data_IF_511250939884
#
_entry.id   IF_511250939884
#
_cell.length_a   1.000
_cell.length_b   1.000
_cell.length_c   1.000
_cell.angle_alpha   90.00
_cell.angle_beta   90.00
_cell.angle_gamma   90.00
#
_symmetry.space_group_name_H-M   'P 1'
#
loop_
_entity.id
_entity.type
_entity.pdbx_description
1 polymer ?
#
# COMPACT_ATOMS: atom_id res chain seq x y z
N UNK A 1 15.60 -6.92 16.81
CA UNK A 1 14.28 -7.40 16.12
C UNK A 1 14.51 -6.74 14.58
N UNK A 2 13.57 -7.09 13.83
CA UNK A 2 13.14 -6.51 12.40
C UNK A 2 12.93 -5.25 12.43
N UNK A 3 13.50 -4.57 11.28
CA UNK A 3 13.02 -3.11 11.29
C UNK A 3 11.82 -2.95 9.91
N UNK A 4 10.74 -3.07 10.85
CA UNK A 4 9.75 -3.08 9.67
C UNK A 4 9.29 -1.59 9.63
N UNK A 5 8.77 -1.37 8.38
CA UNK A 5 8.00 -0.04 7.48
C UNK A 5 6.89 0.09 7.18
N UNK A 6 5.86 0.29 7.12
CA UNK A 6 4.81 0.24 6.41
C UNK A 6 4.14 1.69 6.02
N UNK A 7 4.07 1.71 4.70
CA UNK A 7 3.47 3.04 3.48
C UNK A 7 2.30 2.95 3.36
N UNK A 8 1.27 3.52 3.91
CA UNK A 8 0.35 3.61 3.53
C UNK A 8 0.31 5.24 2.67
N UNK A 9 -0.48 5.65 2.03
CA UNK A 9 -0.75 6.78 0.20
C UNK A 9 -1.37 7.03 0.06
N UNK A 10 -1.87 8.20 -0.57
CA UNK A 10 -2.48 8.75 -1.64
C UNK A 10 -1.98 8.34 -3.08
N UNK A 11 -2.76 8.08 -4.07
CA UNK A 11 -2.04 7.93 -5.22
C UNK A 11 -1.55 9.01 -5.75
N UNK A 12 -0.53 9.20 -6.36
CA UNK A 12 0.81 10.12 -7.06
C UNK A 12 1.17 10.47 -6.05
N UNK A 13 1.18 10.79 -4.72
CA UNK A 13 1.94 11.19 -3.33
C UNK A 13 3.38 11.02 -3.46
N UNK A 14 3.77 10.05 -4.31
CA UNK A 14 5.22 9.63 -4.32
C UNK A 14 5.56 8.28 -3.31
N UNK A 15 4.57 7.74 -2.39
CA UNK A 15 4.84 6.54 -1.31
C UNK A 15 5.52 5.77 -1.89
N UNK A 16 5.51 5.22 -3.11
CA UNK A 16 5.88 4.25 -3.82
C UNK A 16 7.70 4.30 -3.98
N UNK A 17 8.09 5.25 -4.43
CA UNK A 17 8.99 5.69 -4.40
C UNK A 17 9.47 5.99 -3.61
N UNK A 18 9.15 6.67 -1.95
CA UNK A 18 9.96 6.65 -1.10
C UNK A 18 9.85 5.47 -0.09
N UNK A 19 9.13 4.32 -0.70
CA UNK A 19 9.46 3.21 0.13
C UNK A 19 10.32 2.64 -0.82
N UNK A 20 10.28 2.62 -1.62
CA UNK A 20 11.93 1.99 -2.93
C UNK A 20 13.05 2.88 -2.41
N UNK A 21 13.22 3.86 -1.51
CA UNK A 21 14.79 4.74 -1.70
C UNK A 21 14.66 4.36 -0.30
N UNK A 22 13.87 4.73 0.65
CA UNK A 22 13.71 3.73 1.94
C UNK A 22 14.61 2.73 2.30
N UNK A 23 13.91 1.79 1.00
CA UNK A 23 14.56 0.30 1.36
C UNK A 23 16.02 0.42 0.84
N UNK A 24 16.34 0.85 -0.47
CA UNK A 24 17.73 0.87 -0.55
C UNK A 24 18.70 1.95 0.19
N UNK A 25 18.28 2.60 1.17
CA UNK A 25 18.89 3.73 2.03
C UNK A 25 19.57 2.73 3.04
N UNK A 26 18.39 2.21 3.92
CA UNK A 26 18.15 1.22 4.98
C UNK A 26 18.95 -0.47 4.32
N UNK A 27 19.25 -1.02 3.69
CA UNK A 27 19.69 -2.03 3.20
C UNK A 27 18.43 -2.91 3.67
N UNK A 28 17.38 -2.61 3.62
CA UNK A 28 16.41 -3.94 3.70
C UNK A 28 15.24 -3.97 2.58
N UNK A 29 14.67 -5.67 2.39
CA UNK A 29 13.68 -5.47 1.29
C UNK A 29 12.48 -4.49 1.35
N UNK A 30 12.01 -4.65 -0.28
CA UNK A 30 10.95 -3.95 -0.25
C UNK A 30 9.37 -4.72 -0.96
N UNK A 31 8.29 -4.66 -0.74
CA UNK A 31 7.58 -5.15 -1.30
C UNK A 31 5.93 -4.33 -1.50
N UNK A 32 5.75 -4.43 -2.79
CA UNK A 32 4.63 -3.86 -3.21
C UNK A 32 3.80 -4.47 -3.82
N UNK A 33 3.93 -4.66 -5.23
CA UNK A 33 3.48 -5.79 -6.63
C UNK A 33 4.13 -7.73 -6.16
N UNK A 34 4.97 -7.61 -5.65
CA UNK A 34 5.64 -9.00 -5.17
C UNK A 34 4.67 -9.65 -3.91
N UNK A 35 3.68 -8.75 -3.51
CA UNK A 35 2.92 -9.56 -2.47
C UNK A 35 1.70 -10.15 -3.41
N UNK A 36 1.12 -9.40 -4.83
CA UNK A 36 0.21 -9.67 -5.63
C UNK A 36 0.80 -11.00 -6.10
N UNK A 37 1.96 -10.74 -7.04
CA UNK A 37 2.74 -12.13 -7.58
C UNK A 37 3.11 -13.38 -6.05
N UNK A 38 2.93 -12.99 -5.47
CA UNK A 38 2.92 -13.94 -4.47
C UNK A 38 1.49 -14.82 -4.25
N UNK A 39 1.22 -13.98 -4.15
CA UNK A 39 -1.00 -14.53 -3.93
C UNK A 39 -1.32 -15.43 -5.08
N UNK A 40 -1.33 -14.53 -6.30
CA UNK A 40 -1.23 -15.30 -7.56
C UNK A 40 -0.65 -16.79 -7.59
N UNK A 41 1.00 -17.27 -6.88
CA UNK A 41 1.24 -18.40 -7.06
C UNK A 41 1.13 -18.92 -6.15
N UNK A 42 0.31 -19.07 -5.17
CA UNK A 42 -0.13 -19.52 -4.30
C UNK A 42 -1.74 -20.09 -4.39
N UNK A 43 -2.31 -19.36 -4.44
CA UNK A 43 -3.97 -19.55 -5.00
C UNK A 43 -4.17 -19.54 -6.55
N UNK A 44 -3.44 -19.66 -7.35
CA UNK A 44 -3.47 -19.72 -9.07
C UNK A 44 -4.52 -18.99 -9.21
N UNK A 45 -4.73 -17.87 -8.75
CA UNK A 45 -5.57 -16.70 -9.38
C UNK A 45 -4.99 -16.01 -10.49
N UNK A 46 -5.00 -15.06 -11.29
CA UNK A 46 -4.79 -14.24 -11.84
C UNK A 46 -4.61 -12.78 -11.15
N UNK A 47 -3.30 -11.96 -11.33
CA UNK A 47 -2.78 -11.08 -10.60
C UNK A 47 -4.09 -9.98 -10.61
N UNK A 48 -4.21 -10.08 -12.04
CA UNK A 48 -5.89 -8.66 -12.34
C UNK A 48 -6.30 -9.17 -11.62
N UNK A 49 -7.32 -10.58 -11.09
CA UNK A 49 -8.25 -10.98 -10.26
C UNK A 49 -7.95 -10.22 -8.99
N UNK A 50 -6.75 -10.72 -8.30
CA UNK A 50 -6.19 -10.41 -7.11
C UNK A 50 -6.05 -8.95 -6.54
N UNK A 51 -5.90 -7.95 -7.68
CA UNK A 51 -5.78 -7.04 -7.92
C UNK A 51 -6.97 -5.84 -7.34
N UNK A 52 -7.78 -6.53 -8.25
CA UNK A 52 -9.74 -6.30 -8.08
C UNK A 52 -10.23 -6.14 -6.85
N UNK A 53 -9.69 -7.39 -6.12
CA UNK A 53 -10.35 -7.80 -4.94
C UNK A 53 -9.59 -6.69 -3.60
N UNK A 54 -8.10 -7.15 -3.79
CA UNK A 54 -7.43 -6.34 -2.74
C UNK A 54 -7.87 -4.71 -3.32
N UNK A 55 -7.47 -4.05 -4.29
CA UNK A 55 -7.85 -2.62 -4.20
C UNK A 55 -8.91 -1.46 -4.64
N UNK A 56 -10.14 -2.70 -4.94
CA UNK A 56 -11.40 -2.12 -5.67
C UNK A 56 -12.94 -2.45 -5.08
N UNK A 57 -12.52 -3.31 -4.46
CA UNK A 57 -14.07 -3.69 -3.79
C UNK A 57 -13.70 -4.37 -2.43
N UNK A 58 -14.20 -3.90 -1.37
CA UNK A 58 -14.77 -5.16 -0.21
C UNK A 58 -15.71 -6.23 -0.65
N UNK A 59 -15.30 -7.38 -0.99
CA UNK A 59 -16.57 -8.64 -1.59
C UNK A 59 -17.84 -8.27 -0.72
N UNK A 60 -18.69 -7.69 -0.98
CA UNK A 60 -19.88 -8.11 0.29
C UNK A 60 -20.09 -9.18 0.39
N UNK A 61 -19.81 -9.43 1.80
CA UNK A 61 -20.02 -11.12 2.93
C UNK A 61 -21.08 -11.92 1.40
N UNK A 62 -20.73 -12.27 0.42
CA UNK A 62 -21.52 -13.21 0.33
C UNK A 62 -22.61 -14.25 0.56
N UNK A 63 -23.86 -14.24 0.36
CA UNK A 63 -24.73 -14.95 1.27
C UNK A 63 -24.41 -16.07 1.51
N UNK A 64 -24.42 -15.99 2.85
CA UNK A 64 -23.99 -18.12 3.61
C UNK A 64 -24.64 -18.92 3.28
N UNK A 65 -25.28 -18.53 2.11
CA UNK A 65 -25.95 -20.10 1.47
C UNK A 65 -25.59 -20.86 0.53
N UNK A 66 -24.10 -20.46 0.15
CA UNK A 66 -23.83 -21.53 -0.70
C UNK A 66 -22.55 -22.43 -0.21
N UNK A 67 -22.47 -23.49 0.54
CA UNK A 67 -21.51 -24.82 0.36
C UNK A 67 -21.09 -24.84 1.69
N UNK A 68 -20.62 -25.00 2.52
CA UNK A 68 -19.64 -25.41 3.87
C UNK A 68 -18.13 -25.80 2.73
N UNK A 69 -18.14 -26.01 2.29
CA UNK A 69 -16.60 -26.76 1.49
C UNK A 69 -15.76 -26.16 0.88
N UNK A 70 -15.46 -25.11 -0.03
CA UNK A 70 -14.75 -24.94 -0.68
C UNK A 70 -13.98 -23.21 -0.75
N UNK A 71 -14.12 -22.89 0.68
CA UNK A 71 -13.86 -21.09 1.20
C UNK A 71 -12.65 -21.26 1.98
N UNK A 72 -11.97 -22.04 2.49
CA UNK A 72 -10.29 -21.86 2.96
C UNK A 72 -9.38 -21.69 2.04
N UNK A 73 -9.11 -21.91 0.91
CA UNK A 73 -8.09 -22.38 0.02
C UNK A 73 -7.80 -21.21 -0.72
N UNK A 74 -8.57 -20.49 -1.14
CA UNK A 74 -8.12 -19.39 -2.36
C UNK A 74 -8.90 -17.90 -1.89
N UNK A 75 -9.00 -17.63 -0.80
CA UNK A 75 -8.87 -15.92 -0.28
C UNK A 75 -8.28 -15.41 -0.37
N UNK A 76 -8.05 -14.40 -1.50
CA UNK A 76 -6.89 -13.66 -1.46
C UNK A 76 -6.09 -12.60 -0.56
N UNK A 77 -7.88 -12.33 0.52
CA UNK A 77 -7.10 -11.32 1.17
C UNK A 77 -6.28 -12.27 2.65
N UNK A 78 -6.78 -13.49 2.79
CA UNK A 78 -6.36 -14.44 3.79
C UNK A 78 -4.83 -14.44 3.15
N UNK A 79 -4.86 -14.98 2.49
CA UNK A 79 -3.47 -15.30 1.67
C UNK A 79 -2.17 -13.74 2.06
N UNK A 80 -3.08 -12.72 1.69
CA UNK A 80 -2.09 -11.52 1.89
C UNK A 80 -1.85 -11.48 3.26
N UNK A 81 -2.58 -11.48 3.85
CA UNK A 81 -2.23 -11.36 5.75
C UNK A 81 -1.47 -12.51 6.09
N UNK A 82 -1.19 -13.66 5.67
CA UNK A 82 -0.37 -14.49 5.80
C UNK A 82 0.93 -14.38 5.21
N UNK A 83 1.09 -14.35 3.88
CA UNK A 83 1.93 -13.33 3.13
C UNK A 83 2.88 -12.20 4.13
N UNK A 84 2.33 -11.27 4.03
CA UNK A 84 2.86 -9.95 4.88
C UNK A 84 3.27 -10.68 6.14
N UNK A 85 2.64 -11.13 6.76
CA UNK A 85 3.22 -11.52 8.49
C UNK A 85 4.57 -12.60 7.92
N UNK A 86 4.68 -13.34 7.05
CA UNK A 86 5.88 -14.43 6.35
C UNK A 86 6.78 -13.54 6.22
N UNK A 87 6.87 -12.12 5.31
CA UNK A 87 7.64 -11.48 4.72
C UNK A 87 8.29 -10.68 6.37
N UNK A 88 7.59 -10.07 7.02
CA UNK A 88 7.59 -9.87 8.13
C UNK A 88 8.96 -10.47 9.03
N UNK A 89 8.16 -11.58 9.44
CA UNK A 89 8.95 -12.71 9.99
C UNK A 89 10.77 -12.82 9.27
N UNK A 90 10.39 -12.73 8.21
CA UNK A 90 12.22 -13.63 6.85
C UNK A 90 13.10 -12.17 7.17
N UNK A 91 12.83 -11.08 7.76
CA UNK A 91 13.30 -9.82 7.64
C UNK A 91 13.31 -8.51 7.63
N UNK A 92 13.96 -7.45 7.81
CA UNK A 92 13.61 -6.39 7.78
C UNK A 92 12.90 -5.73 6.57
N UNK A 93 11.69 -4.71 6.66
CA UNK A 93 11.51 -4.73 5.23
C UNK A 93 10.28 -3.59 5.24
N UNK A 94 10.26 -3.15 4.07
CA UNK A 94 9.10 -1.63 3.75
C UNK A 94 8.13 -2.72 3.17
N UNK A 95 6.92 -1.98 3.37
CA UNK A 95 5.56 -2.89 2.78
C UNK A 95 4.63 -1.83 2.57
N UNK A 96 4.30 -1.60 1.00
CA UNK A 96 3.54 -0.65 0.83
C UNK A 96 2.04 -0.82 0.65
N UNK A 97 1.20 -0.26 1.50
CA UNK A 97 -0.14 -0.16 1.19
C UNK A 97 -0.88 -2.05 1.89
N UNK A 98 -2.01 -2.31 1.42
CA UNK A 98 -2.24 -3.62 1.71
C UNK A 98 -2.60 -3.80 2.93
N UNK A 99 -3.09 -3.04 3.54
CA UNK A 99 -3.36 -2.67 5.25
C UNK A 99 -2.24 -3.43 6.07
N UNK A 100 -1.02 -3.01 5.78
CA UNK A 100 0.31 -3.74 5.81
C UNK A 100 0.74 -3.23 7.44
N UNK A 101 0.25 -1.99 7.87
CA UNK A 101 -0.05 -0.80 9.31
C UNK A 101 -0.67 -1.49 10.37
N UNK A 102 -1.85 -2.40 9.70
CA UNK A 102 -3.37 -3.06 10.44
C UNK A 102 -2.54 -4.87 11.02
N UNK A 103 -2.01 -5.54 9.22
CA UNK A 103 -2.08 -6.90 9.79
C UNK A 103 -0.20 -6.79 10.64
N UNK A 104 0.17 -6.08 10.83
CA UNK A 104 1.59 -5.97 11.39
C UNK A 104 1.24 -5.34 13.07
N UNK A 105 0.17 -5.01 13.64
CA UNK A 105 0.01 -4.47 14.44
C UNK A 105 0.77 -4.86 15.49
N UNK A 106 0.73 -6.18 15.82
CA UNK A 106 1.22 -7.24 16.62
C UNK A 106 2.80 -6.30 17.22
N UNK A 107 3.66 -6.67 15.49
CA UNK A 107 4.79 -6.74 16.19
C UNK A 107 5.51 -4.93 15.91
N UNK A 108 4.41 -3.67 15.62
CA UNK A 108 4.84 -2.43 15.73
C UNK A 108 6.01 -2.22 14.79
N UNK A 109 4.90 -2.04 13.57
CA UNK A 109 6.01 -1.59 12.47
C UNK A 109 5.85 -0.03 12.25
N UNK A 110 7.33 0.72 11.95
CA UNK A 110 7.06 2.19 11.70
C UNK A 110 5.91 2.31 10.83
N UNK A 111 5.04 3.27 11.00
CA UNK A 111 4.02 3.55 9.99
C UNK A 111 3.80 4.58 9.64
N UNK A 112 3.72 4.81 8.41
CA UNK A 112 3.78 6.09 7.61
C UNK A 112 2.85 6.18 6.78
N UNK A 113 2.34 7.74 6.89
CA UNK A 113 1.13 8.16 5.31
C UNK A 113 1.60 9.09 4.74
N UNK A 114 1.94 8.68 3.35
CA UNK A 114 2.40 9.70 2.60
C UNK A 114 1.15 10.58 1.40
N UNK A 115 1.17 11.75 1.62
CA UNK A 115 0.10 12.85 1.19
C UNK A 115 0.74 13.94 0.38
N UNK A 116 -0.37 14.38 -0.61
CA UNK A 116 0.26 15.71 -1.22
C UNK A 116 -0.69 16.31 -1.59
N UNK A 117 -0.87 17.15 -1.92
CA UNK A 117 -2.11 18.80 -2.63
C UNK A 117 -2.37 17.72 -3.98
N UNK A 118 -3.44 17.85 -4.36
CA UNK A 118 -4.00 17.19 -5.36
C UNK A 118 -3.42 17.33 -6.52
N UNK A 119 -3.15 18.53 -6.92
CA UNK A 119 -2.60 19.41 -8.07
C UNK A 119 -1.32 18.63 -8.54
N UNK A 120 -0.09 18.69 -7.44
CA UNK A 120 1.30 17.36 -7.22
C UNK A 120 1.10 16.63 -7.80
N UNK A 121 0.19 15.84 -7.28
CA UNK A 121 -0.68 14.16 -7.02
C UNK A 121 -0.67 13.91 -9.28
N UNK A 122 -1.28 15.15 -9.17
CA UNK A 122 -2.12 15.07 -10.81
C UNK A 122 -0.88 15.53 -11.90
N UNK A 123 -0.15 16.38 -11.44
CA UNK A 123 1.32 16.31 -12.41
C UNK A 123 2.33 15.29 -12.11
N UNK A 124 2.40 14.73 -11.14
CA UNK A 124 3.14 13.78 -10.89
C UNK A 124 2.60 12.14 -11.67
N UNK A 125 1.63 12.16 -11.65
CA UNK A 125 1.10 11.11 -12.43
C UNK A 125 1.04 11.41 -13.85
N UNK A 126 0.83 12.58 -14.31
CA UNK A 126 1.13 13.31 -15.83
C UNK A 126 2.32 13.00 -16.34
N UNK A 127 3.31 13.00 -15.48
CA UNK A 127 5.06 12.80 -15.89
C UNK A 127 5.22 11.44 -16.21
N UNK A 128 4.77 10.99 -15.28
CA UNK A 128 5.17 9.23 -14.78
C UNK A 128 4.40 8.23 -15.89
N UNK A 129 2.92 8.93 -16.33
CA UNK A 129 2.09 7.94 -17.42
C UNK A 129 3.30 7.28 -18.69
N UNK A 130 2.85 6.14 -18.94
CA UNK A 130 3.49 5.91 -20.36
C UNK A 130 2.77 6.60 -21.68
N UNK A 131 3.81 6.27 -22.87
CA UNK A 131 2.89 6.56 -24.00
C UNK A 131 1.92 6.39 -24.45
N UNK A 132 2.09 4.99 -23.73
CA UNK A 132 0.01 4.60 -24.25
C UNK A 132 -1.06 5.23 -23.18
N UNK A 133 -0.27 5.04 -22.25
CA UNK A 133 -1.78 5.89 -21.53
C UNK A 133 -1.60 7.49 -21.88
N UNK A 134 -2.41 7.72 -22.59
CA UNK A 134 -3.13 8.99 -23.27
C UNK A 134 -4.45 9.46 -21.86
N UNK A 135 -3.97 10.65 -21.40
CA UNK A 135 -5.26 10.98 -20.06
C UNK A 135 -5.34 12.51 -20.05
N UNK A 136 -6.38 13.07 -20.62
CA UNK A 136 -6.35 14.91 -20.25
C UNK A 136 -6.21 14.98 -18.62
N UNK A 137 -6.11 15.94 -18.31
CA UNK A 137 -5.91 16.56 -16.69
C UNK A 137 -6.85 16.11 -15.91
N UNK A 138 -8.48 16.09 -16.85
CA UNK A 138 -9.28 16.21 -16.04
C UNK A 138 -9.35 14.38 -15.91
N UNK A 139 -9.77 13.52 -16.70
CA UNK A 139 -9.41 12.17 -16.71
C UNK A 139 -8.59 11.40 -15.40
N UNK A 140 -7.17 12.22 -15.78
CA UNK A 140 -6.24 12.06 -14.54
C UNK A 140 -6.69 12.28 -13.84
N UNK A 141 -7.39 13.53 -12.91
CA UNK A 141 -7.68 13.79 -12.10
C UNK A 141 -8.81 12.93 -11.04
N UNK A 142 -9.93 12.59 -11.99
CA UNK A 142 -10.71 11.56 -12.06
C UNK A 142 -10.42 10.14 -11.29
N UNK A 143 -9.21 9.87 -12.09
CA UNK A 143 -8.85 8.68 -11.79
C UNK A 143 -7.85 8.89 -10.56
N UNK A 144 -7.18 9.76 -9.95
CA UNK A 144 -6.15 9.87 -8.37
C UNK A 144 -7.53 9.87 -7.69
N UNK A 145 -8.57 10.88 -7.57
CA UNK A 145 -9.81 10.56 -6.75
C UNK A 145 -10.52 9.26 -7.05
N UNK A 146 -10.63 8.48 -7.75
CA UNK A 146 -11.21 6.93 -8.21
C UNK A 146 -10.23 6.21 -7.15
N UNK A 147 -9.24 6.13 -7.23
CA UNK A 147 -8.40 5.00 -6.66
C UNK A 147 -8.27 5.78 -5.21
N UNK A 148 -8.25 6.67 -4.63
CA UNK A 148 -7.99 7.12 -3.13
C UNK A 148 -9.25 6.64 -2.76
N UNK A 149 -10.60 7.33 -3.10
CA UNK A 149 -12.20 6.87 -2.62
C UNK A 149 -11.87 4.94 -2.55
N UNK A 150 -11.53 4.13 -3.18
CA UNK A 150 -11.62 2.92 -3.37
C UNK A 150 -10.27 2.21 -2.27
N UNK A 151 -9.20 3.06 -1.97
CA UNK A 151 -8.11 2.84 -1.02
C UNK A 151 -8.86 3.10 0.34
N UNK A 152 -9.31 4.48 0.28
CA UNK A 152 -9.95 4.45 1.73
C UNK A 152 -10.99 3.74 2.17
N UNK A 153 -12.01 2.87 1.23
CA UNK A 153 -13.02 2.30 1.19
C UNK A 153 -12.13 0.68 1.61
N UNK A 154 -11.69 0.41 0.80
CA UNK A 154 -10.97 -0.99 1.58
C UNK A 154 -10.60 -1.01 2.54
N UNK A 155 -9.57 0.25 3.02
CA UNK A 155 -8.55 0.08 4.15
C UNK A 155 -9.91 0.22 5.78
N UNK A 156 -11.19 1.39 5.69
CA UNK A 156 -11.77 1.62 6.69
C UNK A 156 -12.85 0.21 6.43
N UNK A 157 -12.85 -0.71 5.38
CA UNK A 157 -13.98 -1.68 5.50
C UNK A 157 -13.01 -3.04 6.42
N UNK A 158 -11.57 -2.81 6.32
CA UNK A 158 -10.93 -4.25 6.67
C UNK A 158 -10.25 -4.02 8.08
N UNK A 159 -10.20 -2.84 8.34
CA UNK A 159 -9.47 -2.14 9.88
C UNK A 159 -9.80 -1.71 10.42
N UNK A 160 -11.55 -0.98 10.27
CA UNK A 160 -12.46 -0.16 10.86
C UNK A 160 -11.88 0.81 11.28
N UNK A 161 -10.77 1.44 10.93
CA UNK A 161 -10.25 2.69 10.95
C UNK A 161 -10.12 3.81 10.08
N UNK A 162 -10.25 5.40 10.46
CA UNK A 162 -10.27 6.00 9.55
C UNK A 162 -8.82 6.32 8.47
N UNK A 163 -9.07 5.62 7.15
CA UNK A 163 -7.76 6.19 6.56
C UNK A 163 -7.32 7.36 6.13
N UNK A 164 -5.68 7.29 6.38
CA UNK A 164 -5.22 8.97 6.42
C UNK A 164 -5.45 9.48 7.78
N UNK A 165 -6.09 9.07 8.59
CA UNK A 165 -5.82 10.16 10.19
C UNK A 165 -4.90 9.56 10.67
N UNK A 166 -4.22 10.56 11.26
CA UNK A 166 -2.80 11.02 11.97
C UNK A 166 -2.78 10.09 13.10
N UNK A 167 -3.96 9.33 13.39
CA UNK A 167 -3.58 8.68 14.94
C UNK A 167 -3.39 7.25 14.55
N UNK A 168 -3.32 6.28 13.27
CA UNK A 168 -3.30 5.26 12.83
C UNK A 168 -1.82 5.25 12.57
N UNK A 169 -0.81 6.33 12.45
CA UNK A 169 0.71 6.45 11.87
C UNK A 169 1.32 7.10 12.32
N UNK A 170 2.84 6.99 12.48
CA UNK A 170 3.77 7.32 13.68
C UNK A 170 4.28 8.48 12.84
N UNK A 171 4.13 8.39 11.24
CA UNK A 171 4.65 9.93 10.77
C UNK A 171 3.83 9.98 9.36
N UNK A 172 3.30 11.28 8.93
CA UNK A 172 2.69 11.82 8.06
C UNK A 172 3.29 12.63 7.11
N UNK A 173 3.05 12.74 5.82
CA UNK A 173 4.20 12.99 5.13
C UNK A 173 3.70 13.30 3.91
N UNK A 174 3.80 15.94 4.19
CA UNK A 174 3.60 15.94 2.54
C UNK A 174 5.05 15.77 1.87
N UNK A 175 4.82 15.59 0.20
CA UNK A 175 5.39 15.96 -0.23
C UNK A 175 5.25 16.92 -1.81
N UNK A 176 4.30 17.28 -1.29
CA UNK A 176 3.96 18.57 -2.39
C UNK A 176 5.20 19.29 -2.20
N UNK A 177 6.11 19.54 -1.93
CA UNK A 177 7.24 20.96 -1.88
C UNK A 177 8.77 20.08 -1.90
N UNK A 178 8.68 19.12 -1.57
CA UNK A 178 10.03 18.22 -1.23
C UNK A 178 10.09 17.12 -2.54
N UNK A 179 11.45 17.13 -2.96
CA UNK A 179 12.14 16.18 -3.40
C UNK A 179 11.66 14.88 -3.20
N UNK A 180 11.15 13.69 -3.25
CA UNK A 180 11.21 12.42 -2.88
C UNK A 180 12.43 11.81 -1.99
N UNK A 181 13.67 12.07 -2.81
CA UNK A 181 14.97 11.47 -2.21
C UNK A 181 15.55 12.00 -1.01
N UNK A 182 14.95 13.77 -1.18
CA UNK A 182 14.99 14.34 0.10
C UNK A 182 14.46 14.04 1.44
N UNK A 183 13.30 14.08 1.50
CA UNK A 183 12.22 13.15 2.04
C UNK A 183 12.87 11.68 2.87
N UNK A 184 13.36 10.91 1.85
CA UNK A 184 13.92 9.61 1.97
C UNK A 184 14.95 9.82 2.96
N UNK A 185 15.79 10.69 2.53
CA UNK A 185 16.99 10.66 3.09
C UNK A 185 17.14 11.09 4.90
N UNK A 186 16.15 12.46 4.65
CA UNK A 186 16.12 12.93 6.06
C UNK A 186 15.14 11.50 7.28
N UNK A 187 14.20 10.79 6.45
CA UNK A 187 13.27 9.67 7.26
C UNK A 187 14.28 8.57 7.44
N UNK A 188 15.55 8.11 6.60
CA UNK A 188 16.10 7.14 6.42
C UNK A 188 16.68 7.66 8.02
N UNK A 189 17.35 8.51 7.82
CA UNK A 189 17.95 8.68 9.52
C UNK A 189 17.42 8.74 10.33
N UNK A 190 16.11 9.10 10.50
CA UNK A 190 15.28 9.59 11.50
C UNK A 190 14.94 7.89 12.29
N UNK A 191 14.49 7.16 11.12
CA UNK A 191 14.21 6.09 11.44
C UNK A 191 15.71 5.04 12.23
N UNK A 192 16.85 5.38 11.57
CA UNK A 192 17.86 4.94 12.10
C UNK A 192 18.67 5.26 13.51
N UNK A 193 17.83 6.28 14.29
CA UNK A 193 18.26 6.55 15.61
C UNK A 193 17.34 5.95 16.74
N UNK A 194 16.20 5.24 15.98
CA UNK A 194 15.18 4.88 16.83
C UNK A 194 15.35 3.47 16.84
#
# INVERSE_FOLDING_TARGET
>A
MNTLITISREFGSGGRELGRRLSELLNIAYYDQEIITEISRRTDLAERYIEQVIEQKPIPAFPLHIGRSLYPLSNPIYEQNRIIREMAKRSSCVIVGRCGDHILEDVRPFRIFVYAELEHRIARCMERRTAEEVYSLEEMKQKVISVDKNRRKYYEYYTGKKWGDRLNYDLCVNTSRQEIKEIALALSSFISLG
#
